data_IF_759572440687
#
_entry.id   IF_759572440687
#
_cell.length_a   1.000
_cell.length_b   1.000
_cell.length_c   1.000
_cell.angle_alpha   90.00
_cell.angle_beta   90.00
_cell.angle_gamma   90.00
#
_symmetry.space_group_name_H-M   'P 1'
#
loop_
_entity.id
_entity.type
_entity.pdbx_description
1 polymer ?
#
# COMPACT_ATOMS: atom_id res chain seq x y z
N UNK A 1 3.44 -22.87 -12.24
CA UNK A 1 3.07 -22.41 -10.69
C UNK A 1 1.27 -23.11 -11.05
N UNK A 2 0.49 -23.68 -10.48
CA UNK A 2 -0.50 -24.12 -10.03
C UNK A 2 -1.34 -23.17 -8.95
N UNK A 3 -2.51 -22.38 -10.13
CA UNK A 3 -3.55 -21.67 -9.47
C UNK A 3 -4.49 -22.49 -8.90
N UNK A 4 -5.23 -22.08 -8.14
CA UNK A 4 -6.38 -22.93 -7.90
C UNK A 4 -7.81 -22.84 -8.95
N UNK A 5 -8.18 -23.90 -9.29
CA UNK A 5 -9.08 -23.97 -10.85
C UNK A 5 -10.06 -22.90 -10.79
N UNK A 6 -10.52 -22.75 -9.91
CA UNK A 6 -11.91 -21.84 -9.65
C UNK A 6 -11.54 -20.26 -9.03
N UNK A 7 -11.12 -20.24 -7.75
CA UNK A 7 -10.95 -18.90 -7.01
C UNK A 7 -9.70 -19.31 -5.86
N UNK A 8 -9.45 -18.19 -5.62
CA UNK A 8 -8.08 -18.00 -4.80
C UNK A 8 -7.92 -17.58 -3.27
N UNK A 9 -9.47 -16.94 -3.00
CA UNK A 9 -9.89 -16.74 -1.61
C UNK A 9 -11.30 -17.56 -1.09
N UNK A 10 -10.94 -17.64 -0.13
CA UNK A 10 -11.78 -18.63 0.77
C UNK A 10 -12.44 -17.84 2.17
N UNK A 11 -13.67 -17.60 2.28
CA UNK A 11 -14.42 -16.86 3.34
C UNK A 11 -15.06 -18.17 3.97
N UNK A 12 -15.38 -18.26 5.69
CA UNK A 12 -15.85 -19.59 5.87
C UNK A 12 -16.25 -19.28 7.17
N UNK A 13 -17.69 -19.16 7.26
CA UNK A 13 -18.53 -18.57 8.41
C UNK A 13 -18.31 -20.27 9.34
N UNK A 14 -18.64 -20.17 10.68
CA UNK A 14 -18.06 -20.99 11.38
C UNK A 14 -19.22 -20.94 12.95
N UNK A 15 -20.68 -21.39 12.51
CA UNK A 15 -21.72 -21.06 13.33
C UNK A 15 -22.09 -22.38 14.53
N UNK A 16 -21.22 -23.21 14.24
CA UNK A 16 -21.41 -24.29 15.25
C UNK A 16 -21.00 -24.09 16.38
N UNK A 17 -21.69 -24.43 17.83
CA UNK A 17 -21.65 -24.69 18.75
C UNK A 17 -20.51 -25.26 19.29
N UNK A 18 -19.51 -25.09 19.11
CA UNK A 18 -18.08 -25.89 20.14
C UNK A 18 -18.76 -26.62 21.20
N UNK A 19 -19.54 -27.54 21.36
CA UNK A 19 -19.47 -28.24 22.34
C UNK A 19 -18.43 -29.13 23.21
N UNK A 20 -18.59 -28.86 24.21
CA UNK A 20 -17.59 -29.92 25.07
C UNK A 20 -17.98 -31.30 24.76
N UNK A 21 -17.15 -32.32 24.46
CA UNK A 21 -17.66 -33.78 24.35
C UNK A 21 -17.32 -34.18 25.48
N UNK A 22 -19.07 -34.49 26.02
CA UNK A 22 -18.87 -35.28 27.53
C UNK A 22 -18.92 -36.86 27.45
N UNK A 23 -18.23 -37.12 28.12
CA UNK A 23 -17.98 -38.97 27.86
C UNK A 23 -18.25 -39.47 29.51
N UNK A 24 -19.21 -39.75 29.98
CA UNK A 24 -19.32 -39.74 31.23
C UNK A 24 -19.12 -38.46 32.05
N UNK A 25 -18.01 -38.86 33.52
CA UNK A 25 -17.32 -37.87 34.04
C UNK A 25 -16.46 -37.24 32.79
N UNK A 26 -15.71 -37.45 32.22
CA UNK A 26 -14.70 -37.48 31.65
C UNK A 26 -15.15 -36.37 30.44
N UNK A 27 -14.63 -34.89 30.73
CA UNK A 27 -14.11 -33.94 29.53
C UNK A 27 -13.14 -33.81 28.24
N UNK A 28 -13.98 -34.03 27.30
CA UNK A 28 -12.85 -34.14 25.98
C UNK A 28 -13.38 -32.66 25.59
N UNK A 29 -12.00 -31.88 25.31
CA UNK A 29 -11.81 -30.32 24.92
C UNK A 29 -11.08 -30.50 23.31
N UNK A 30 -11.14 -30.08 22.37
CA UNK A 30 -10.84 -30.02 21.40
C UNK A 30 -9.18 -29.53 21.09
N UNK A 31 -8.15 -30.57 20.96
CA UNK A 31 -7.24 -30.20 20.31
C UNK A 31 -7.11 -29.29 18.91
N UNK A 32 -6.54 -27.79 19.43
CA UNK A 32 -6.03 -27.49 17.61
C UNK A 32 -4.89 -27.97 17.11
N UNK A 33 -5.01 -28.64 16.36
CA UNK A 33 -3.59 -28.88 15.70
C UNK A 33 -3.40 -27.59 14.55
N UNK A 34 -2.19 -27.14 15.03
CA UNK A 34 -1.66 -25.98 13.70
C UNK A 34 -1.73 -26.93 12.48
N UNK A 35 -2.07 -26.26 11.66
CA UNK A 35 -2.30 -26.79 10.24
C UNK A 35 -1.16 -25.06 9.86
N UNK A 36 0.19 -26.15 9.25
CA UNK A 36 1.12 -25.03 8.73
C UNK A 36 1.32 -24.55 7.05
N UNK A 37 0.44 -25.06 6.95
CA UNK A 37 0.02 -25.09 5.21
C UNK A 37 -1.28 -23.93 4.57
N UNK A 38 -0.93 -23.12 4.07
CA UNK A 38 -2.16 -22.66 3.55
C UNK A 38 -2.63 -23.27 2.44
N UNK A 39 -3.87 -23.58 2.65
CA UNK A 39 -4.89 -24.14 1.16
C UNK A 39 -5.21 -23.46 -0.41
N UNK A 40 -5.00 -22.26 0.24
CA UNK A 40 -5.91 -21.09 -0.81
C UNK A 40 -4.63 -19.64 -0.42
N UNK A 41 -4.73 -18.79 -1.41
CA UNK A 41 -4.05 -17.59 -1.64
C UNK A 41 -4.18 -17.14 0.04
N UNK A 42 -5.58 -17.32 0.16
CA UNK A 42 -6.18 -15.98 1.60
C UNK A 42 -7.63 -16.78 1.86
N UNK A 43 -7.50 -17.29 3.43
CA UNK A 43 -8.74 -17.82 4.25
C UNK A 43 -9.09 -16.87 5.09
N UNK A 44 -10.70 -16.29 4.99
CA UNK A 44 -10.76 -15.86 6.62
C UNK A 44 -11.78 -16.47 6.80
N UNK A 45 -11.42 -17.12 7.98
CA UNK A 45 -12.35 -17.63 8.96
C UNK A 45 -13.02 -16.57 10.00
N UNK A 46 -14.52 -16.97 9.90
CA UNK A 46 -15.19 -16.11 10.90
C UNK A 46 -15.75 -16.98 11.80
N UNK A 47 -15.37 -17.22 13.10
CA UNK A 47 -15.82 -17.89 14.15
C UNK A 47 -16.79 -17.34 14.87
N UNK A 48 -18.26 -17.52 14.94
CA UNK A 48 -18.82 -17.40 16.07
C UNK A 48 -18.82 -17.63 17.55
N UNK A 49 -18.36 -17.11 18.56
CA UNK A 49 -18.06 -16.95 19.62
C UNK A 49 -19.09 -16.10 20.73
N UNK A 50 -19.27 -16.27 21.89
CA UNK A 50 -20.17 -15.67 22.87
C UNK A 50 -20.73 -14.55 22.86
N UNK A 51 -18.82 -13.71 22.89
CA UNK A 51 -18.91 -12.23 22.68
C UNK A 51 -18.96 -11.77 21.31
N UNK A 52 -18.71 -12.67 20.30
CA UNK A 52 -18.75 -11.54 19.11
C UNK A 52 -18.10 -12.80 17.61
N UNK A 53 -17.63 -12.77 16.70
CA UNK A 53 -16.92 -13.32 15.61
C UNK A 53 -15.47 -13.07 15.67
N UNK A 54 -14.78 -13.98 16.11
CA UNK A 54 -13.14 -13.92 15.89
C UNK A 54 -12.76 -13.95 14.62
N UNK A 55 -12.20 -13.32 14.19
CA UNK A 55 -11.94 -13.61 12.81
C UNK A 55 -10.41 -13.80 13.00
N UNK A 56 -10.15 -15.29 11.81
CA UNK A 56 -8.19 -15.51 11.59
C UNK A 56 -7.99 -15.37 10.03
N UNK A 57 -7.04 -14.69 9.11
CA UNK A 57 -6.55 -15.05 8.25
C UNK A 57 -5.45 -15.59 8.13
N UNK A 58 -5.77 -16.26 7.48
CA UNK A 58 -4.24 -17.48 7.00
C UNK A 58 -4.71 -17.07 5.43
N UNK A 59 -2.82 -17.58 5.05
CA UNK A 59 -2.25 -16.58 3.87
C UNK A 59 -1.31 -17.51 3.30
N UNK A 60 -1.01 -17.80 2.54
CA UNK A 60 0.28 -17.94 1.63
C UNK A 60 1.39 -17.29 1.48
N UNK A 61 2.10 -17.95 2.46
CA UNK A 61 3.49 -16.79 2.78
C UNK A 61 4.28 -16.48 1.61
N UNK A 62 4.31 -17.61 0.26
CA UNK A 62 5.06 -17.12 -1.20
C UNK A 62 4.76 -16.18 -1.67
N UNK A 63 2.94 -15.74 -1.71
CA UNK A 63 2.82 -15.06 -2.42
C UNK A 63 2.17 -13.06 -1.31
N UNK A 64 2.41 -13.79 0.21
CA UNK A 64 1.62 -12.57 1.18
C UNK A 64 2.97 -12.42 2.07
N UNK A 65 3.55 -10.81 1.95
CA UNK A 65 4.47 -10.77 3.71
C UNK A 65 3.22 -10.04 4.66
N UNK A 66 3.91 -10.50 5.82
CA UNK A 66 3.03 -10.56 6.99
C UNK A 66 2.34 -9.24 7.27
N UNK A 67 3.04 -8.36 6.64
CA UNK A 67 2.75 -6.45 7.03
C UNK A 67 1.79 -6.29 5.78
N UNK A 68 1.59 -6.99 4.75
CA UNK A 68 0.31 -7.07 3.60
C UNK A 68 -0.65 -7.20 4.63
N UNK A 69 -0.55 -8.56 4.65
CA UNK A 69 -2.01 -9.07 5.58
C UNK A 69 -2.76 -8.25 6.69
N UNK A 70 -1.38 -7.98 7.42
CA UNK A 70 -2.19 -6.90 8.58
C UNK A 70 -2.87 -5.86 8.09
N UNK A 71 -2.04 -5.43 7.35
CA UNK A 71 -2.58 -3.96 6.01
C UNK A 71 -4.10 -4.61 6.04
N UNK A 72 -4.18 -5.30 5.24
CA UNK A 72 -5.53 -5.85 4.67
C UNK A 72 -6.79 -6.23 6.07
N UNK A 73 -6.30 -6.94 6.77
CA UNK A 73 -6.91 -6.95 7.67
C UNK A 73 -7.47 -5.68 8.97
N UNK A 74 -6.67 -5.20 8.46
CA UNK A 74 -7.17 -3.22 8.99
C UNK A 74 -7.88 -2.87 7.96
N UNK A 75 -7.89 -2.78 6.87
CA UNK A 75 -8.51 -2.40 5.78
C UNK A 75 -10.09 -3.43 5.87
N UNK A 76 -10.40 -4.45 6.11
CA UNK A 76 -11.18 -5.18 6.78
C UNK A 76 -12.23 -4.95 7.51
N UNK A 77 -11.96 -4.72 8.83
CA UNK A 77 -12.16 -3.93 9.64
C UNK A 77 -12.72 -2.73 9.63
N UNK A 78 -11.97 -1.76 8.96
CA UNK A 78 -12.52 -0.54 9.19
C UNK A 78 -13.75 -0.68 7.93
N UNK A 79 -13.85 -1.40 7.03
CA UNK A 79 -14.94 -1.87 6.10
C UNK A 79 -16.39 -2.21 6.83
N UNK A 80 -15.98 -3.06 7.61
CA UNK A 80 -16.95 -3.74 8.72
C UNK A 80 -17.65 -2.48 9.87
N UNK A 81 -16.61 -1.64 10.19
CA UNK A 81 -16.81 -0.83 10.83
C UNK A 81 -17.93 0.44 10.62
N UNK A 82 -17.85 0.86 9.19
CA UNK A 82 -18.41 1.79 8.10
C UNK A 82 -19.52 1.00 7.83
N UNK A 83 -19.57 0.14 7.48
CA UNK A 83 -21.16 -0.86 7.09
C UNK A 83 -21.89 -1.09 8.30
N UNK A 84 -21.51 -1.37 9.46
CA UNK A 84 -21.94 -1.11 10.86
C UNK A 84 -22.63 -0.33 11.47
N UNK A 85 -21.98 1.11 11.17
CA UNK A 85 -22.07 2.14 11.79
C UNK A 85 -23.55 3.17 10.61
N UNK A 86 -23.21 2.45 9.73
CA UNK A 86 -24.10 3.39 8.11
C UNK A 86 -24.42 2.19 7.14
N UNK A 87 -25.78 1.32 7.55
CA UNK A 87 -26.07 0.16 7.02
C UNK A 87 -26.76 0.22 5.51
N UNK A 88 -27.01 1.97 5.33
CA UNK A 88 -27.79 2.88 4.28
C UNK A 88 -26.53 3.15 3.17
N UNK A 89 -25.36 3.37 3.73
CA UNK A 89 -24.10 3.49 2.83
C UNK A 89 -24.12 3.05 1.73
N UNK A 90 -23.96 3.56 0.46
CA UNK A 90 -23.73 3.21 -0.42
C UNK A 90 -22.30 2.30 -1.24
N UNK A 91 -22.01 1.04 -1.91
CA UNK A 91 -20.99 0.36 -1.68
C UNK A 91 -19.65 0.77 -2.62
N UNK A 92 -20.02 2.10 -3.30
CA UNK A 92 -19.16 3.10 -3.81
C UNK A 92 -18.32 3.86 -2.45
N UNK A 93 -19.44 4.45 -1.22
CA UNK A 93 -18.84 5.51 -0.14
C UNK A 93 -18.19 4.44 0.71
N UNK A 94 -18.29 3.40 0.43
CA UNK A 94 -17.59 2.67 1.76
C UNK A 94 -15.67 3.27 1.47
N UNK A 95 -15.48 4.01 2.67
CA UNK A 95 -13.95 3.42 2.89
C UNK A 95 -13.68 2.62 3.44
N UNK A 96 -11.98 2.11 2.72
CA UNK A 96 -11.18 0.67 3.19
C UNK A 96 -10.33 1.71 3.92
N UNK A 97 -9.60 2.59 3.24
CA UNK A 97 -8.55 3.16 4.23
C UNK A 97 -8.36 3.23 5.62
N UNK A 98 -7.81 3.22 6.53
CA UNK A 98 -7.52 3.81 7.56
C UNK A 98 -6.94 5.30 7.48
N UNK A 99 -7.59 6.22 8.39
CA UNK A 99 -7.42 7.95 8.31
C UNK A 99 -5.37 7.63 8.14
N UNK A 100 -4.91 7.45 8.87
CA UNK A 100 -3.30 7.36 8.89
C UNK A 100 -3.28 7.05 7.54
N UNK A 101 -3.71 5.85 6.55
CA UNK A 101 -2.87 5.09 5.55
C UNK A 101 -4.03 6.72 4.40
N UNK A 102 -4.90 6.75 4.71
CA UNK A 102 -5.22 8.30 3.74
C UNK A 102 -4.41 9.44 4.02
N UNK A 103 -4.01 9.92 4.90
CA UNK A 103 -2.89 10.91 5.61
C UNK A 103 -1.56 10.57 4.86
N UNK A 104 -1.08 9.30 4.42
CA UNK A 104 -0.04 9.68 4.30
C UNK A 104 -0.15 9.56 2.78
N UNK A 105 -0.87 8.76 1.63
CA UNK A 105 -1.17 8.46 0.60
C UNK A 105 -1.21 10.15 0.12
N UNK A 106 -2.58 10.87 0.52
CA UNK A 106 -2.74 12.32 0.24
C UNK A 106 -1.94 13.38 0.58
N UNK A 107 -1.08 13.80 1.71
CA UNK A 107 -0.60 14.11 2.33
C UNK A 107 0.98 14.13 2.34
N UNK A 108 1.84 12.57 3.01
CA UNK A 108 2.86 12.77 2.73
C UNK A 108 3.55 11.97 1.75
N UNK A 109 2.81 11.98 1.28
CA UNK A 109 3.72 11.06 -0.60
C UNK A 109 3.63 12.37 -1.45
N UNK A 110 2.76 13.38 -1.22
CA UNK A 110 2.58 14.24 -2.17
C UNK A 110 3.67 15.62 -1.76
N UNK A 111 4.08 15.40 -0.55
CA UNK A 111 4.61 16.74 0.31
C UNK A 111 5.90 17.12 -0.65
N UNK A 112 5.89 17.46 -2.00
CA UNK A 112 6.48 17.64 -2.91
C UNK A 112 7.03 19.06 -3.41
N UNK A 113 6.42 19.68 -2.36
CA UNK A 113 6.45 21.30 -2.26
C UNK A 113 7.99 21.40 -1.78
N UNK A 114 8.77 22.28 -2.69
CA UNK A 114 10.12 22.54 -2.52
C UNK A 114 10.41 24.53 -3.02
N UNK A 115 10.58 24.96 -2.71
CA UNK A 115 11.22 26.38 -2.40
C UNK A 115 11.96 26.24 -4.15
N UNK A 116 11.48 27.07 -4.71
CA UNK A 116 12.14 27.28 -6.63
C UNK A 116 12.20 29.10 -6.96
N UNK A 117 12.90 29.32 -7.69
CA UNK A 117 12.97 30.51 -8.04
C UNK A 117 11.58 30.71 -9.05
N UNK A 118 10.68 31.23 -8.97
CA UNK A 118 9.53 31.51 -9.21
C UNK A 118 9.50 32.95 -10.48
N UNK A 119 9.79 33.91 -9.68
CA UNK A 119 9.95 34.84 -10.89
C UNK A 119 11.02 34.85 -11.80
N UNK A 120 11.90 34.03 -11.59
CA UNK A 120 13.03 33.46 -12.94
C UNK A 120 12.78 32.43 -14.10
N UNK A 121 12.85 32.75 -15.19
CA UNK A 121 13.01 31.77 -16.19
C UNK A 121 14.62 30.77 -16.15
N UNK A 122 14.54 30.00 -16.71
CA UNK A 122 15.57 28.86 -17.07
C UNK A 122 16.71 29.65 -17.64
N UNK A 123 16.41 30.98 -18.45
CA UNK A 123 17.50 31.21 -19.44
C UNK A 123 17.77 32.38 -18.41
N UNK A 124 17.21 32.95 -17.61
CA UNK A 124 18.12 34.43 -16.79
C UNK A 124 19.12 33.45 -15.67
N UNK A 125 18.49 32.33 -15.19
CA UNK A 125 19.45 31.41 -14.12
C UNK A 125 20.51 30.86 -15.15
N UNK A 126 20.55 30.51 -16.33
CA UNK A 126 21.34 30.07 -17.61
C UNK A 126 22.68 31.73 -17.46
N UNK A 127 22.44 32.51 -17.73
CA UNK A 127 22.73 33.39 -17.62
C UNK A 127 23.58 34.21 -16.96
N UNK A 128 23.15 33.98 -15.48
CA UNK A 128 23.72 33.93 -14.65
C UNK A 128 24.81 33.04 -14.00
N UNK A 129 24.70 32.20 -14.30
CA UNK A 129 25.36 31.06 -14.50
C UNK A 129 26.65 30.77 -15.41
N UNK A 130 26.17 31.44 -16.49
CA UNK A 130 27.57 31.98 -17.52
C UNK A 130 28.43 33.34 -17.58
N UNK A 131 27.94 34.31 -16.20
CA UNK A 131 28.74 34.92 -15.94
C UNK A 131 29.65 34.81 -14.66
N UNK A 132 28.90 33.88 -13.85
CA UNK A 132 30.10 33.37 -12.73
C UNK A 132 30.65 32.59 -13.04
N UNK A 133 30.52 31.40 -14.03
CA UNK A 133 31.71 30.35 -14.52
C UNK A 133 31.57 30.55 -15.87
N UNK A 134 32.53 31.09 -16.53
CA UNK A 134 32.25 31.48 -18.51
C UNK A 134 33.20 30.59 -19.15
N UNK A 135 33.82 30.52 -18.22
CA UNK A 135 35.08 29.84 -18.71
C UNK A 135 34.87 27.91 -18.92
N UNK A 136 33.66 27.68 -18.44
CA UNK A 136 33.69 26.38 -17.87
C UNK A 136 32.98 25.82 -19.11
N UNK A 137 32.73 24.56 -19.31
CA UNK A 137 32.41 23.70 -20.60
C UNK A 137 30.81 23.72 -20.19
N UNK A 138 29.87 23.96 -21.09
CA UNK A 138 28.33 24.13 -20.89
C UNK A 138 28.29 22.92 -21.31
N UNK A 139 28.60 22.82 -22.50
CA UNK A 139 28.11 21.32 -23.64
C UNK A 139 29.22 20.40 -24.12
N UNK A 140 29.21 19.71 -24.17
CA UNK A 140 30.24 18.52 -25.13
C UNK A 140 29.54 17.56 -25.98
N UNK A 141 29.96 17.83 -27.16
CA UNK A 141 29.27 17.20 -28.53
C UNK A 141 30.21 16.54 -28.96
N UNK A 142 30.44 15.18 -29.35
CA UNK A 142 32.18 14.55 -29.88
C UNK A 142 33.25 15.26 -29.43
N UNK A 143 34.21 15.59 -29.86
CA UNK A 143 35.12 16.26 -29.63
C UNK A 143 35.31 17.96 -29.84
N UNK A 144 34.01 18.39 -29.63
CA UNK A 144 33.71 19.82 -29.65
C UNK A 144 33.10 20.02 -28.21
N UNK A 145 33.41 20.80 -27.19
CA UNK A 145 33.10 21.68 -26.45
C UNK A 145 33.00 23.20 -26.26
N UNK A 146 32.12 23.17 -26.06
CA UNK A 146 31.53 25.00 -26.30
C UNK A 146 31.32 25.54 -24.70
N UNK A 147 31.86 26.27 -24.40
CA UNK A 147 32.03 26.59 -22.56
C UNK A 147 30.60 27.65 -22.50
N UNK A 148 30.14 28.36 -20.99
CA UNK A 148 29.19 29.29 -20.82
C UNK A 148 28.93 30.16 -21.39
N UNK A 149 29.79 30.60 -21.67
CA UNK A 149 30.43 31.71 -22.34
C UNK A 149 29.79 31.85 -23.83
N UNK A 150 30.45 31.28 -24.44
CA UNK A 150 30.20 30.64 -26.22
C UNK A 150 28.78 30.64 -26.56
N UNK A 151 28.52 29.64 -25.39
CA UNK A 151 26.97 29.37 -25.70
C UNK A 151 25.97 30.34 -25.35
N UNK A 152 26.24 30.89 -24.39
CA UNK A 152 25.12 32.59 -24.21
C UNK A 152 25.37 32.99 -25.26
N UNK A 153 26.86 33.49 -26.18
CA UNK A 153 26.80 34.93 -27.10
C UNK A 153 26.24 33.91 -28.26
N UNK A 154 25.97 32.39 -28.73
CA UNK A 154 25.39 31.72 -29.77
C UNK A 154 24.02 32.13 -29.40
N UNK A 155 23.75 31.97 -28.29
CA UNK A 155 21.51 32.03 -28.20
C UNK A 155 21.38 33.66 -28.62
N UNK A 156 22.33 34.23 -27.88
CA UNK A 156 22.21 36.16 -27.99
C UNK A 156 22.18 36.67 -29.41
N UNK A 157 22.50 35.73 -30.42
CA UNK A 157 22.91 36.14 -31.62
C UNK A 157 21.79 36.32 -32.83
N UNK A 158 20.27 35.41 -32.77
CA UNK A 158 18.83 35.23 -32.96
C UNK A 158 18.02 36.48 -33.03
#
# INVERSE_FOLDING_TARGET
MSRNPLFDTMFVLQNTERGTLRLGEAQAIPYQLQHESAKFDLTLHAIEEEEGIRLILEYATTLFKRETVERLYRHYANILEEITREPGIKLADIGMLTEEERRQLLVEFNATGTPYPRDRTVHELFEEQAERCPDHVAVVHEQREITYRELNEQANRL
#
